data_IF_005158912820
#
_entry.id   IF_005158912820
#
_cell.length_a   1.000
_cell.length_b   1.000
_cell.length_c   1.000
_cell.angle_alpha   90.00
_cell.angle_beta   90.00
_cell.angle_gamma   90.00
#
_symmetry.space_group_name_H-M   'P 1'
#
loop_
_entity.id
_entity.type
_entity.pdbx_description
1 polymer ?
#
# COMPACT_ATOMS: atom_id res chain seq x y z
N UNK A 1 28.22 76.61 40.47
CA UNK A 1 27.74 77.46 41.56
C UNK A 1 26.27 76.63 41.33
N UNK A 2 25.62 75.87 42.40
CA UNK A 2 24.47 75.32 42.66
C UNK A 2 24.81 73.73 42.81
N UNK A 3 24.92 72.52 42.95
CA UNK A 3 24.12 71.66 43.84
C UNK A 3 22.54 71.60 43.91
N UNK A 4 22.56 70.24 43.84
CA UNK A 4 21.53 69.84 43.86
C UNK A 4 20.70 68.42 43.89
N UNK A 5 21.04 67.19 43.64
CA UNK A 5 20.55 66.28 44.75
C UNK A 5 20.00 65.41 44.24
N UNK A 6 20.54 64.65 45.28
CA UNK A 6 20.62 62.81 45.16
C UNK A 6 18.96 62.47 45.41
N UNK A 7 18.50 61.68 44.95
CA UNK A 7 17.06 60.58 45.36
C UNK A 7 17.23 59.40 44.89
N UNK A 8 17.68 58.52 45.94
CA UNK A 8 17.67 57.33 45.78
C UNK A 8 16.21 56.55 45.72
N UNK A 9 15.35 56.24 44.87
CA UNK A 9 14.60 54.91 44.97
C UNK A 9 14.38 53.34 44.59
N UNK A 10 14.94 52.71 44.85
CA UNK A 10 15.06 51.24 45.07
C UNK A 10 13.52 50.85 45.01
N UNK A 11 12.76 49.97 43.90
CA UNK A 11 11.85 49.49 43.55
C UNK A 11 12.49 48.09 42.91
N UNK A 12 12.36 47.36 43.55
CA UNK A 12 12.23 46.21 43.47
C UNK A 12 11.16 45.71 41.81
N UNK A 13 11.75 45.42 40.98
CA UNK A 13 11.22 45.28 39.79
C UNK A 13 11.29 43.63 39.11
N UNK A 14 10.82 42.35 39.58
CA UNK A 14 10.28 41.42 39.34
C UNK A 14 10.68 40.84 38.13
N UNK A 15 12.19 40.17 37.48
CA UNK A 15 11.96 39.76 36.51
C UNK A 15 10.86 38.70 35.94
N UNK A 16 10.07 39.05 34.99
CA UNK A 16 9.25 38.22 34.20
C UNK A 16 9.87 37.33 33.28
N UNK A 17 10.78 36.27 33.35
CA UNK A 17 11.29 35.28 32.56
C UNK A 17 10.21 34.98 31.29
N UNK A 18 10.14 35.97 30.44
CA UNK A 18 8.92 35.48 29.87
C UNK A 18 9.87 34.22 28.54
N UNK A 19 9.07 33.31 29.45
CA UNK A 19 9.48 31.61 28.28
C UNK A 19 9.73 31.89 26.79
N UNK A 20 10.63 31.35 26.50
CA UNK A 20 10.62 31.34 24.99
C UNK A 20 9.93 30.00 24.91
N UNK A 21 8.84 30.46 24.09
CA UNK A 21 7.87 29.35 23.41
C UNK A 21 9.14 28.37 22.36
N UNK A 22 8.98 26.77 23.43
CA UNK A 22 10.34 26.17 22.47
C UNK A 22 9.43 26.05 20.84
N UNK A 23 10.47 26.17 20.08
CA UNK A 23 10.24 26.14 18.91
C UNK A 23 10.29 24.54 18.58
N UNK A 24 8.41 23.42 18.73
CA UNK A 24 8.63 23.02 18.17
C UNK A 24 10.03 21.77 17.34
N UNK A 25 10.89 20.88 18.41
CA UNK A 25 11.95 20.96 17.44
C UNK A 25 11.28 19.73 16.76
N UNK A 26 11.08 19.71 15.40
CA UNK A 26 10.44 18.38 15.40
C UNK A 26 11.51 17.34 15.52
N UNK A 27 11.35 16.38 16.08
CA UNK A 27 12.23 15.37 16.32
C UNK A 27 12.61 14.45 14.94
N UNK A 28 13.68 14.43 14.41
CA UNK A 28 14.18 14.15 13.02
C UNK A 28 14.01 12.45 13.76
N UNK A 29 13.22 11.66 12.82
CA UNK A 29 12.82 10.24 12.98
C UNK A 29 13.91 9.55 13.60
N UNK A 30 13.88 9.34 15.08
CA UNK A 30 15.04 8.28 15.52
C UNK A 30 15.78 7.15 14.93
N UNK A 31 15.38 7.18 13.61
CA UNK A 31 15.41 5.54 12.90
C UNK A 31 15.84 6.44 11.11
N UNK A 32 16.92 5.91 10.73
CA UNK A 32 16.90 6.62 9.14
C UNK A 32 16.97 5.02 8.49
N UNK A 33 15.65 5.29 7.39
CA UNK A 33 15.95 4.20 6.19
C UNK A 33 16.17 4.58 5.15
N UNK A 34 16.82 4.02 4.23
CA UNK A 34 16.95 4.18 3.13
C UNK A 34 16.11 5.17 2.13
N UNK A 35 16.56 6.16 1.43
CA UNK A 35 15.21 6.98 0.82
C UNK A 35 14.40 6.05 -0.29
N UNK A 36 15.04 5.18 -1.01
CA UNK A 36 14.87 3.88 -1.46
C UNK A 36 13.63 3.61 -1.18
N UNK A 37 13.90 2.51 0.09
CA UNK A 37 12.80 2.15 0.59
C UNK A 37 11.73 3.58 1.53
N UNK A 38 12.14 4.48 1.68
CA UNK A 38 10.65 5.43 2.26
C UNK A 38 9.86 5.67 0.77
N UNK A 39 10.56 5.81 -0.53
CA UNK A 39 9.92 5.74 -1.77
C UNK A 39 9.37 4.70 -2.56
N UNK A 40 9.93 3.42 -2.24
CA UNK A 40 8.68 2.19 -2.14
C UNK A 40 7.56 2.50 -1.48
N UNK A 41 7.80 2.63 -0.36
CA UNK A 41 6.04 2.65 0.40
C UNK A 41 5.34 3.88 0.38
N UNK A 42 6.01 5.19 -0.27
CA UNK A 42 5.27 6.20 -1.03
C UNK A 42 4.78 5.94 -2.35
N UNK A 43 5.21 4.95 -3.04
CA UNK A 43 4.44 4.37 -4.25
C UNK A 43 3.71 3.55 -3.56
N UNK A 44 4.16 2.52 -3.03
CA UNK A 44 3.12 1.98 -2.62
C UNK A 44 1.90 2.43 -2.05
N UNK A 45 1.77 3.57 -1.37
CA UNK A 45 0.86 4.06 -0.51
C UNK A 45 -0.05 5.30 -1.64
N UNK A 46 0.48 5.71 -2.65
CA UNK A 46 0.28 6.63 -4.00
C UNK A 46 -0.65 5.72 -5.02
N UNK A 47 -0.29 4.54 -5.07
CA UNK A 47 -1.22 3.61 -5.98
C UNK A 47 -2.13 3.11 -5.51
N UNK A 48 -1.96 2.84 -3.99
CA UNK A 48 -3.23 2.37 -3.51
C UNK A 48 -4.35 3.52 -3.63
N UNK A 49 -4.20 4.53 -2.66
CA UNK A 49 -5.06 5.62 -2.98
C UNK A 49 -5.30 6.23 -4.12
N UNK A 50 -4.35 6.39 -4.99
CA UNK A 50 -4.94 6.69 -6.32
C UNK A 50 -6.09 5.74 -6.95
N UNK A 51 -5.95 4.57 -7.24
CA UNK A 51 -6.96 3.63 -7.67
C UNK A 51 -7.94 3.48 -6.70
N UNK A 52 -8.17 3.41 -5.36
CA UNK A 52 -9.02 3.91 -5.02
C UNK A 52 -10.12 5.06 -4.86
N UNK A 53 -9.46 5.66 -5.39
CA UNK A 53 -10.20 7.47 -5.85
C UNK A 53 -10.73 7.10 -6.89
N UNK A 54 -10.76 6.20 -7.68
CA UNK A 54 -11.15 6.46 -9.40
C UNK A 54 -13.06 6.40 -9.12
N UNK A 55 -13.60 7.19 -9.68
CA UNK A 55 -14.91 7.69 -9.89
C UNK A 55 -15.58 6.27 -10.58
N UNK A 56 -16.21 6.02 -10.03
CA UNK A 56 -17.53 4.54 -11.26
C UNK A 56 -18.26 5.63 -12.14
N UNK A 57 -18.94 6.51 -11.94
CA UNK A 57 -19.55 7.90 -12.44
C UNK A 57 -18.97 7.72 -13.70
N UNK A 58 -18.56 6.77 -14.60
CA UNK A 58 -18.64 6.56 -16.20
C UNK A 58 -19.69 7.27 -17.09
N UNK A 59 -18.91 8.38 -17.92
CA UNK A 59 -19.57 8.84 -18.73
C UNK A 59 -19.37 8.96 -20.52
N UNK A 60 -18.09 8.65 -20.25
CA UNK A 60 -17.19 8.54 -21.85
C UNK A 60 -16.55 7.58 -21.59
N UNK A 61 -15.76 6.92 -22.61
CA UNK A 61 -14.79 6.24 -22.96
C UNK A 61 -13.38 6.93 -22.96
N UNK A 62 -13.02 8.18 -22.34
CA UNK A 62 -11.66 8.61 -21.69
C UNK A 62 -11.80 8.57 -20.63
N UNK A 63 -12.82 9.04 -19.75
CA UNK A 63 -13.17 8.30 -18.59
C UNK A 63 -12.30 6.86 -17.99
N UNK A 64 -12.79 6.10 -18.94
CA UNK A 64 -12.47 4.72 -18.95
C UNK A 64 -10.87 4.40 -18.99
N UNK A 65 -10.32 5.24 -19.89
CA UNK A 65 -9.12 5.49 -20.35
C UNK A 65 -8.43 5.67 -19.20
N UNK A 66 -8.47 6.56 -18.41
CA UNK A 66 -8.03 7.73 -17.56
C UNK A 66 -7.97 7.02 -16.26
N UNK A 67 -8.91 5.50 -15.81
CA UNK A 67 -8.83 4.91 -14.98
C UNK A 67 -8.07 3.61 -15.13
N UNK A 68 -8.21 3.02 -16.34
CA UNK A 68 -7.03 1.88 -16.60
C UNK A 68 -5.79 2.17 -16.63
N UNK A 69 -5.56 3.49 -16.68
CA UNK A 69 -4.19 3.86 -16.54
C UNK A 69 -3.95 4.30 -15.23
N UNK A 70 -4.67 4.56 -14.55
CA UNK A 70 -4.38 5.08 -12.88
C UNK A 70 -4.19 3.53 -12.27
N UNK A 71 -5.34 2.80 -12.73
CA UNK A 71 -5.20 1.65 -11.68
C UNK A 71 -4.36 0.43 -12.03
N UNK A 72 -3.82 0.58 -12.76
CA UNK A 72 -2.60 -0.58 -13.90
C UNK A 72 -1.47 0.46 -13.66
N UNK A 73 -0.79 1.39 -13.12
CA UNK A 73 0.21 1.90 -12.94
C UNK A 73 1.31 1.48 -11.38
N UNK A 74 1.17 0.04 -11.68
CA UNK A 74 2.48 0.04 -10.62
C UNK A 74 3.36 -1.25 -11.33
N UNK A 75 4.45 -1.23 -10.83
CA UNK A 75 5.22 -2.13 -11.03
C UNK A 75 5.49 -3.33 -10.32
N UNK A 76 5.65 -4.81 -10.47
CA UNK A 76 4.97 -5.77 -9.57
C UNK A 76 5.91 -5.71 -8.45
N UNK A 77 7.30 -5.95 -8.42
CA UNK A 77 8.43 -5.77 -7.69
C UNK A 77 8.63 -4.62 -6.79
N UNK A 78 8.50 -3.27 -7.48
CA UNK A 78 8.24 -2.34 -6.80
C UNK A 78 6.89 -2.32 -5.49
N UNK A 79 6.03 -2.82 -5.75
CA UNK A 79 4.80 -3.09 -5.14
C UNK A 79 4.91 -4.23 -3.81
N UNK A 80 5.65 -5.16 -4.19
CA UNK A 80 6.22 -5.55 -3.27
C UNK A 80 7.29 -5.51 -2.11
N UNK A 81 8.32 -4.62 -2.41
CA UNK A 81 9.21 -3.91 -1.71
C UNK A 81 8.11 -2.72 -1.25
N UNK A 82 7.43 -1.89 -1.22
CA UNK A 82 6.60 -1.55 -1.19
C UNK A 82 5.60 -1.69 0.11
N UNK A 83 5.32 -2.76 -0.06
CA UNK A 83 3.96 -3.24 1.06
C UNK A 83 5.18 -3.87 2.31
N UNK A 84 6.04 -4.40 1.81
CA UNK A 84 7.22 -4.53 2.95
C UNK A 84 7.80 -2.99 3.56
N UNK A 85 8.28 -2.09 3.20
CA UNK A 85 8.60 -0.56 3.43
C UNK A 85 7.68 -0.12 4.33
N UNK A 86 6.98 -0.37 3.51
CA UNK A 86 5.42 0.69 4.28
C UNK A 86 4.95 0.07 5.95
N UNK A 87 4.70 -1.49 5.62
CA UNK A 87 4.94 -1.95 6.95
C UNK A 87 6.37 -2.13 8.06
N UNK A 88 7.25 -1.71 6.97
CA UNK A 88 8.45 -1.30 8.58
C UNK A 88 8.46 -0.28 9.09
N UNK A 89 7.66 0.96 8.28
CA UNK A 89 7.94 2.12 8.94
C UNK A 89 6.20 2.11 9.93
N UNK A 90 5.62 1.57 9.42
CA UNK A 90 4.03 1.27 10.48
C UNK A 90 4.88 0.34 11.77
N UNK A 91 5.97 -0.70 11.53
CA UNK A 91 6.62 -1.04 12.55
C UNK A 91 7.46 -0.62 13.41
N UNK A 92 7.95 0.54 13.16
CA UNK A 92 8.79 1.86 13.80
C UNK A 92 8.14 2.75 14.70
N UNK A 93 7.20 2.50 14.35
CA UNK A 93 5.96 3.37 15.66
C UNK A 93 5.50 2.62 16.63
N UNK A 94 5.74 1.21 16.96
CA UNK A 94 5.94 0.62 17.69
C UNK A 94 6.98 0.52 19.22
N UNK A 95 7.07 1.57 20.14
CA UNK A 95 8.32 1.60 20.99
C UNK A 95 8.63 0.48 21.74
N UNK A 96 7.52 -0.38 22.19
CA UNK A 96 8.05 -2.15 22.53
C UNK A 96 8.27 -3.00 21.90
N UNK A 97 7.99 -2.75 20.53
CA UNK A 97 8.88 -3.70 19.42
C UNK A 97 10.42 -3.33 18.77
N UNK A 98 10.19 -1.86 19.20
CA UNK A 98 11.68 -0.61 19.02
C UNK A 98 12.58 -1.36 20.55
N UNK A 99 12.31 -1.51 21.29
CA UNK A 99 13.04 -1.97 23.14
C UNK A 99 13.08 -3.21 22.58
N UNK A 100 12.03 -3.96 21.80
CA UNK A 100 12.74 -5.47 21.94
C UNK A 100 13.76 -5.62 21.16
N UNK A 101 13.78 -4.93 19.90
CA UNK A 101 14.77 -5.28 19.08
C UNK A 101 16.33 -5.01 19.51
N UNK A 102 16.58 -3.90 20.33
CA UNK A 102 17.74 -3.10 21.16
C UNK A 102 18.32 -4.58 22.20
N UNK A 103 17.12 -4.74 22.72
CA UNK A 103 17.13 -5.95 23.74
C UNK A 103 18.00 -7.56 23.11
N UNK A 104 16.97 -8.05 22.10
CA UNK A 104 17.09 -9.16 21.39
C UNK A 104 18.71 -8.89 20.85
N UNK A 105 19.23 -7.74 20.21
CA UNK A 105 20.54 -7.79 19.36
C UNK A 105 21.91 -7.34 20.62
N UNK A 106 21.57 -7.36 21.60
CA UNK A 106 22.74 -7.24 22.73
C UNK A 106 23.23 -5.95 21.97
N UNK A 107 24.55 -6.75 22.32
CA UNK A 107 26.12 -5.35 22.14
C UNK A 107 27.16 -5.87 21.41
N UNK A 108 27.99 -4.65 21.30
CA UNK A 108 29.36 -5.16 20.14
C UNK A 108 28.87 -6.55 18.53
N UNK A 109 29.66 -7.22 19.05
CA UNK A 109 29.78 -8.24 17.70
C UNK A 109 28.40 -9.22 17.72
N UNK A 110 27.48 -9.42 18.63
CA UNK A 110 26.02 -10.09 18.69
C UNK A 110 25.31 -9.23 18.14
N UNK A 111 25.10 -7.63 18.18
CA UNK A 111 23.91 -6.80 17.16
C UNK A 111 24.15 -6.63 15.79
N UNK A 112 25.43 -7.47 14.98
CA UNK A 112 25.95 -7.82 13.78
C UNK A 112 25.48 -8.90 13.52
N UNK A 113 25.47 -9.73 14.13
CA UNK A 113 25.40 -11.43 14.19
C UNK A 113 23.75 -11.50 13.96
N UNK A 114 22.94 -10.89 14.81
CA UNK A 114 21.68 -11.04 15.03
C UNK A 114 21.16 -9.96 13.99
N UNK A 115 21.63 -9.13 13.44
CA UNK A 115 21.14 -8.27 12.10
C UNK A 115 21.21 -9.33 10.38
N UNK A 116 22.41 -9.93 11.06
CA UNK A 116 22.77 -11.19 9.50
C UNK A 116 21.68 -12.08 9.51
N UNK A 117 21.67 -12.50 10.81
CA UNK A 117 20.24 -13.49 10.91
C UNK A 117 18.94 -13.00 10.58
N UNK A 118 18.36 -11.50 10.45
CA UNK A 118 16.93 -11.47 10.22
C UNK A 118 17.23 -11.01 8.43
N UNK A 119 18.33 -11.15 7.80
CA UNK A 119 18.47 -11.42 6.71
C UNK A 119 18.05 -12.73 6.02
N UNK A 120 18.69 -13.39 6.84
CA UNK A 120 18.61 -15.03 5.94
C UNK A 120 17.42 -15.53 6.66
N UNK A 121 16.73 -15.02 7.78
CA UNK A 121 15.50 -15.54 8.32
C UNK A 121 14.64 -14.57 9.33
N UNK A 122 14.21 -13.84 7.92
CA UNK A 122 13.21 -12.59 8.80
C UNK A 122 12.31 -13.22 9.45
N UNK A 123 11.43 -14.18 10.30
CA UNK A 123 10.55 -15.04 11.02
C UNK A 123 11.73 -14.89 12.26
N UNK A 124 12.82 -14.54 12.18
CA UNK A 124 13.26 -14.24 13.76
C UNK A 124 13.25 -13.37 14.17
N UNK A 125 12.51 -11.58 13.62
CA UNK A 125 11.67 -11.01 14.20
C UNK A 125 10.35 -10.73 14.89
N UNK A 126 10.03 -12.04 14.21
CA UNK A 126 8.63 -11.87 14.88
C UNK A 126 8.56 -12.65 16.04
N UNK A 127 9.92 -13.20 16.87
CA UNK A 127 10.27 -13.69 18.16
C UNK A 127 10.77 -12.37 19.20
N UNK A 128 10.60 -11.20 18.49
CA UNK A 128 11.08 -9.97 19.24
C UNK A 128 9.71 -9.87 20.27
N UNK A 129 10.05 -8.80 21.29
CA UNK A 129 8.96 -8.57 21.92
C UNK A 129 8.66 -7.46 21.68
N UNK A 130 6.99 -7.41 21.63
CA UNK A 130 6.61 -6.15 20.80
C UNK A 130 6.43 -6.43 19.35
N UNK A 131 6.84 -7.79 18.78
CA UNK A 131 6.25 -8.05 17.21
C UNK A 131 4.84 -8.36 16.98
N UNK A 132 4.24 -9.00 17.90
CA UNK A 132 2.57 -9.22 17.84
C UNK A 132 2.16 -7.94 17.74
N UNK A 133 2.32 -6.99 18.44
CA UNK A 133 1.64 -5.51 18.64
C UNK A 133 1.99 -4.60 16.93
N UNK A 134 3.42 -4.68 16.73
CA UNK A 134 3.48 -4.51 15.42
C UNK A 134 3.42 -5.00 14.37
N UNK A 135 3.19 -6.47 14.27
CA UNK A 135 2.23 -7.08 13.09
C UNK A 135 1.15 -6.89 12.72
N UNK A 136 0.25 -6.69 14.11
CA UNK A 136 -1.17 -6.44 14.11
C UNK A 136 -1.56 -4.82 13.29
N UNK A 137 -0.42 -3.54 13.62
CA UNK A 137 -0.07 -2.69 12.83
C UNK A 137 -0.28 -2.44 11.60
N UNK A 138 0.60 -3.59 11.52
CA UNK A 138 0.84 -3.69 9.79
C UNK A 138 -0.45 -4.24 9.14
N UNK A 139 -0.71 -5.54 10.06
CA UNK A 139 -1.68 -6.40 9.10
C UNK A 139 -3.15 -5.16 8.88
N UNK A 140 -3.39 -4.20 10.19
CA UNK A 140 -4.39 -3.09 9.88
C UNK A 140 -3.97 -2.06 9.05
N UNK A 141 -2.93 -1.92 8.90
CA UNK A 141 -2.28 -0.61 7.41
C UNK A 141 -2.49 -1.30 6.21
N UNK A 142 -2.49 -2.56 5.88
CA UNK A 142 -2.48 -3.09 4.88
C UNK A 142 -3.75 -3.46 4.54
N UNK A 143 -4.47 -3.63 5.58
CA UNK A 143 -6.13 -4.16 4.95
C UNK A 143 -7.02 -3.09 4.88
N UNK A 144 -6.77 -1.80 5.31
CA UNK A 144 -7.28 -0.63 5.56
C UNK A 144 -7.52 0.35 3.97
N UNK A 145 -6.25 -0.11 3.20
CA UNK A 145 -5.28 -0.35 1.52
C UNK A 145 -6.55 -1.18 1.22
N UNK A 146 -6.40 -2.19 1.31
CA UNK A 146 -6.93 -3.06 0.41
C UNK A 146 -8.28 -2.90 0.23
N UNK A 147 -9.11 -2.35 1.85
CA UNK A 147 -10.20 -2.52 1.33
C UNK A 147 -11.07 -1.28 0.89
N UNK A 148 -10.30 -0.42 0.85
CA UNK A 148 -10.54 0.91 0.13
C UNK A 148 -10.46 0.81 -1.04
N UNK A 149 -9.67 -0.10 -1.78
CA UNK A 149 -9.39 -0.67 -3.01
C UNK A 149 -10.88 -1.75 -3.64
N UNK A 150 -10.81 -2.26 -2.55
CA UNK A 150 -12.14 -3.36 -3.23
C UNK A 150 -13.41 -2.59 -3.30
N UNK A 151 -13.79 -1.66 -2.08
CA UNK A 151 -15.04 -0.85 -2.29
C UNK A 151 -15.29 -0.26 -3.44
N UNK A 152 -14.15 0.31 -4.19
CA UNK A 152 -13.40 0.91 -5.40
C UNK A 152 -14.04 0.58 -6.27
N UNK A 153 -13.34 -0.79 -6.49
CA UNK A 153 -12.59 -1.75 -7.71
C UNK A 153 -14.30 -2.20 -7.51
N UNK A 154 -15.33 -2.40 -6.54
CA UNK A 154 -16.74 -3.43 -6.62
C UNK A 154 -17.60 -1.84 -7.01
N UNK A 155 -17.85 -0.73 -7.20
CA UNK A 155 -18.13 -0.07 -7.65
C UNK A 155 -17.86 0.67 -9.09
N UNK A 156 -16.85 0.13 -9.49
CA UNK A 156 -16.73 0.24 -10.91
C UNK A 156 -16.75 -0.81 -11.66
N UNK A 157 -16.77 -2.14 -10.68
CA UNK A 157 -16.90 -3.35 -11.63
C UNK A 157 -18.73 -2.79 -11.74
N UNK A 158 -19.61 -2.93 -11.04
CA UNK A 158 -20.77 -2.61 -10.85
C UNK A 158 -21.37 -1.32 -11.87
N UNK A 159 -20.65 -0.67 -12.00
CA UNK A 159 -20.93 0.38 -13.00
C UNK A 159 -20.92 -0.19 -14.43
N UNK A 160 -19.89 -1.31 -14.67
CA UNK A 160 -20.16 -1.70 -16.03
C UNK A 160 -21.29 -2.59 -16.33
N UNK A 161 -21.92 -2.86 -15.49
CA UNK A 161 -23.31 -3.44 -15.56
C UNK A 161 -24.31 -2.40 -15.94
N UNK A 162 -24.24 -1.16 -15.28
CA UNK A 162 -25.40 0.16 -14.90
C UNK A 162 -25.44 1.07 -16.11
N UNK A 163 -23.64 1.15 -17.03
CA UNK A 163 -23.84 1.57 -18.49
C UNK A 163 -23.78 1.13 -19.49
N UNK A 164 -24.17 -0.47 -19.10
CA UNK A 164 -24.36 -1.22 -20.70
C UNK A 164 -25.04 -0.91 -21.59
N UNK A 165 -26.14 -0.25 -21.02
CA UNK A 165 -27.10 -0.20 -22.53
C UNK A 165 -26.86 1.77 -22.59
N UNK A 166 -26.20 2.27 -22.31
CA UNK A 166 -25.95 3.80 -23.26
C UNK A 166 -24.95 3.48 -24.19
N UNK A 167 -25.22 4.42 -25.44
CA UNK A 167 -24.93 4.19 -26.54
C UNK A 167 -23.62 4.40 -26.69
N UNK A 168 -22.58 5.33 -25.76
CA UNK A 168 -21.30 5.46 -25.63
C UNK A 168 -20.66 3.66 -25.09
N UNK A 169 -21.27 3.57 -24.21
CA UNK A 169 -20.72 2.33 -23.74
C UNK A 169 -20.47 1.55 -24.74
N UNK A 170 -21.64 0.98 -25.08
CA UNK A 170 -21.14 -0.06 -26.87
C UNK A 170 -20.82 0.34 -27.46
N UNK A 171 -20.34 1.34 -27.38
CA UNK A 171 -19.29 1.93 -29.17
C UNK A 171 -17.87 0.93 -28.85
N UNK A 172 -17.69 0.28 -29.50
CA UNK A 172 -16.25 0.11 -30.01
C UNK A 172 -15.21 0.50 -29.70
N UNK A 173 -14.27 0.28 -28.60
CA UNK A 173 -12.73 0.97 -28.77
C UNK A 173 -11.98 0.94 -29.70
N UNK A 174 -12.26 2.74 -30.26
CA UNK A 174 -11.40 2.41 -31.63
C UNK A 174 -9.89 2.22 -32.06
N UNK A 175 -9.00 1.67 -30.41
CA UNK A 175 -7.91 1.05 -30.76
C UNK A 175 -7.37 0.51 -29.57
N UNK A 176 -8.04 -0.89 -29.83
CA UNK A 176 -8.15 -1.93 -28.46
C UNK A 176 -6.50 -2.05 -28.07
N UNK A 177 -5.87 -2.19 -29.17
CA UNK A 177 -4.42 -2.74 -29.03
C UNK A 177 -3.33 -1.79 -28.59
N UNK A 178 -3.64 -0.56 -29.39
CA UNK A 178 -3.18 0.47 -28.55
C UNK A 178 -3.26 1.04 -26.76
N UNK A 179 -4.39 0.53 -26.36
CA UNK A 179 -4.98 1.13 -25.35
C UNK A 179 -4.24 -0.15 -24.38
N UNK A 180 -4.09 -1.61 -25.05
CA UNK A 180 -3.71 -2.88 -24.03
C UNK A 180 -2.35 -2.58 -24.22
N UNK A 181 -1.48 -2.06 -25.18
CA UNK A 181 0.14 -1.47 -25.25
C UNK A 181 -0.02 -0.61 -24.19
N UNK A 182 -0.59 0.36 -24.29
CA UNK A 182 -0.51 1.60 -23.08
C UNK A 182 -0.70 0.83 -21.41
N UNK A 183 -1.48 0.41 -21.29
CA UNK A 183 -1.77 -0.49 -20.22
C UNK A 183 -0.37 -1.48 -19.78
N UNK A 184 -0.09 -1.95 -20.76
CA UNK A 184 1.30 -3.04 -20.19
C UNK A 184 2.59 -1.80 -20.07
N UNK A 185 2.93 -1.00 -20.91
CA UNK A 185 3.85 -0.11 -20.56
C UNK A 185 3.94 0.78 -19.22
N UNK A 186 2.83 0.92 -19.03
CA UNK A 186 2.05 1.45 -17.54
C UNK A 186 2.89 0.64 -16.48
N UNK A 187 1.95 -0.43 -16.91
CA UNK A 187 2.09 -1.64 -15.49
C UNK A 187 3.63 -1.92 -15.45
N UNK A 188 4.51 -1.60 -16.31
CA UNK A 188 6.34 -1.59 -16.11
C UNK A 188 6.66 -0.72 -15.58
N UNK A 189 6.19 0.67 -15.42
CA UNK A 189 6.87 1.77 -15.24
C UNK A 189 6.95 2.18 -13.71
N UNK A 190 7.71 1.91 -13.02
CA UNK A 190 8.11 2.17 -11.66
C UNK A 190 7.96 3.74 -10.96
N UNK A 191 7.29 3.86 -10.18
CA UNK A 191 7.36 5.04 -9.54
C UNK A 191 8.39 5.36 -9.03
N UNK A 192 8.31 7.13 -8.90
CA UNK A 192 9.39 7.85 -8.50
C UNK A 192 9.01 8.85 -8.05
N UNK A 193 8.49 8.52 -6.41
CA UNK A 193 7.70 10.02 -5.53
C UNK A 193 8.89 10.85 -5.35
N UNK A 194 8.51 11.74 -5.06
CA UNK A 194 9.42 12.99 -4.49
C UNK A 194 9.97 13.21 -3.09
N UNK A 195 10.48 13.77 -2.73
CA UNK A 195 11.20 14.00 -1.25
C UNK A 195 9.54 14.36 -0.97
N UNK A 196 9.48 15.70 -1.12
CA UNK A 196 7.70 16.03 -0.35
C UNK A 196 6.92 14.90 0.11
N UNK A 197 6.61 14.09 -1.70
CA UNK A 197 5.78 12.91 -1.46
C UNK A 197 6.08 11.98 -0.63
N UNK A 198 7.21 11.69 -0.10
CA UNK A 198 8.07 10.62 1.05
C UNK A 198 7.66 11.89 2.46
N UNK A 199 7.93 12.64 2.55
CA UNK A 199 7.71 13.16 3.93
C UNK A 199 5.89 13.40 3.95
N UNK A 200 4.98 14.06 3.22
CA UNK A 200 3.50 13.68 3.11
C UNK A 200 3.46 12.16 3.71
N UNK A 201 3.83 11.33 2.79
CA UNK A 201 3.13 9.90 3.10
C UNK A 201 3.58 9.94 4.45
N UNK A 202 4.91 10.23 5.33
CA UNK A 202 5.43 9.21 6.81
C UNK A 202 4.51 10.53 7.73
N UNK A 203 4.32 11.79 6.98
CA UNK A 203 3.31 12.87 8.26
C UNK A 203 2.14 12.25 8.33
N UNK A 204 1.68 11.75 7.32
CA UNK A 204 0.47 11.15 7.25
C UNK A 204 -0.01 9.23 7.99
N UNK A 205 0.92 8.89 8.00
CA UNK A 205 1.56 7.79 8.85
C UNK A 205 1.67 7.83 10.77
N UNK A 206 2.10 8.69 10.79
CA UNK A 206 2.34 9.41 12.28
C UNK A 206 1.00 9.94 12.72
N UNK A 207 0.19 10.68 11.71
CA UNK A 207 -1.35 11.29 12.18
C UNK A 207 -2.54 9.94 12.40
N UNK A 208 -2.00 8.79 11.68
CA UNK A 208 -3.03 7.69 11.70
C UNK A 208 -2.14 6.73 12.37
N UNK A 209 -1.56 6.86 13.37
CA UNK A 209 -0.79 6.07 14.64
C UNK A 209 -1.46 6.32 15.75
N UNK A 210 -1.81 8.12 15.70
CA UNK A 210 -2.20 8.53 17.03
C UNK A 210 -3.73 8.58 16.99
N UNK A 211 -4.21 8.31 16.62
CA UNK A 211 -5.48 7.73 16.29
C UNK A 211 -5.97 5.76 16.39
N UNK A 212 -4.85 4.98 16.39
CA UNK A 212 -5.12 3.66 16.48
C UNK A 212 -5.07 3.85 18.23
N UNK A 213 -6.55 2.73 18.05
CA UNK A 213 -7.23 2.23 19.43
C UNK A 213 -6.17 1.20 19.77
N UNK A 214 -6.12 0.18 20.91
CA UNK A 214 -5.71 -1.04 21.29
C UNK A 214 -6.54 -1.50 21.10
N UNK A 215 -6.06 -2.69 19.78
CA UNK A 215 -6.69 -3.61 19.13
C UNK A 215 -6.99 -5.08 20.23
N UNK A 216 -7.63 -5.79 20.08
CA UNK A 216 -7.59 -7.23 21.64
C UNK A 216 -6.34 -7.96 20.23
N UNK A 217 -5.87 -9.03 21.12
CA UNK A 217 -4.69 -9.49 20.98
C UNK A 217 -4.72 -10.34 19.41
N UNK A 218 -3.33 -10.32 18.89
CA UNK A 218 -3.51 -10.94 17.25
C UNK A 218 -3.87 -12.64 17.49
N UNK A 219 -4.94 -12.70 16.26
CA UNK A 219 -4.72 -14.61 15.92
C UNK A 219 -4.30 -14.67 14.93
N UNK A 220 -3.90 -15.49 14.52
CA UNK A 220 -3.16 -16.15 13.48
C UNK A 220 -1.47 -16.07 13.78
N UNK A 221 -1.09 -16.55 12.87
CA UNK A 221 0.60 -16.76 12.19
C UNK A 221 0.91 -16.13 11.77
N UNK A 222 2.21 -15.21 11.73
CA UNK A 222 2.75 -14.06 11.27
C UNK A 222 2.98 -14.29 10.08
N UNK A 223 2.58 -13.67 8.34
CA UNK A 223 2.58 -13.68 7.30
C UNK A 223 4.46 -13.49 6.65
N UNK A 224 4.50 -13.78 6.30
CA UNK A 224 5.92 -14.11 5.27
C UNK A 224 5.84 -11.97 4.85
N UNK A 225 4.83 -11.49 4.32
CA UNK A 225 5.02 -9.57 4.42
C UNK A 225 5.44 -8.88 6.11
N UNK A 226 4.27 -9.60 7.01
CA UNK A 226 4.52 -9.16 8.07
C UNK A 226 6.03 -9.23 8.97
N UNK A 227 6.56 -10.17 8.89
CA UNK A 227 8.06 -11.11 9.13
C UNK A 227 9.14 -10.38 8.45
N UNK A 228 8.86 -10.03 6.97
CA UNK A 228 10.02 -9.24 6.51
C UNK A 228 9.68 -7.68 6.75
N UNK A 229 8.86 -7.00 6.47
CA UNK A 229 8.38 -5.77 7.45
C UNK A 229 8.95 -5.21 8.84
N UNK A 230 9.10 -6.68 9.67
CA UNK A 230 9.18 -6.76 11.08
C UNK A 230 10.79 -6.43 10.85
N UNK A 231 11.53 -7.44 10.08
CA UNK A 231 12.79 -7.66 9.88
C UNK A 231 13.81 -6.37 9.47
N UNK A 232 13.00 -5.49 8.41
CA UNK A 232 13.67 -4.30 8.10
C UNK A 232 13.48 -3.27 8.99
N UNK A 233 12.50 -3.34 9.32
CA UNK A 233 12.31 -2.80 10.77
C UNK A 233 13.33 -2.57 12.17
N UNK A 234 13.45 -3.97 12.05
CA UNK A 234 14.72 -4.46 13.06
C UNK A 234 16.33 -3.70 12.58
N UNK A 235 16.50 -3.95 11.27
CA UNK A 235 17.62 -3.48 10.31
C UNK A 235 17.51 -1.97 10.73
N UNK A 236 16.74 -1.11 10.42
CA UNK A 236 16.61 0.17 11.10
C UNK A 236 16.97 0.37 11.83
N UNK A 237 16.55 -0.17 13.30
CA UNK A 237 16.76 -0.18 14.59
C UNK A 237 18.18 -0.45 14.77
N UNK A 238 18.71 -1.32 14.39
CA UNK A 238 20.06 -1.72 14.56
C UNK A 238 20.93 -0.73 13.92
N UNK A 239 21.00 0.32 12.91
CA UNK A 239 21.49 0.76 12.17
C UNK A 239 22.50 0.00 11.06
N UNK A 240 21.45 -0.43 10.25
CA UNK A 240 22.06 -1.39 9.25
C UNK A 240 21.24 -1.02 8.22
N UNK A 241 20.62 -0.28 8.26
CA UNK A 241 19.23 0.18 7.08
C UNK A 241 19.65 1.39 6.42
N UNK A 242 21.06 1.46 5.77
CA UNK A 242 21.20 2.63 5.35
C UNK A 242 21.11 2.85 3.82
N UNK A 243 21.32 3.67 2.86
CA UNK A 243 21.81 3.46 1.02
C UNK A 243 22.65 2.77 1.00
N UNK A 244 23.88 1.94 1.44
CA UNK A 244 24.89 1.75 1.01
C UNK A 244 24.53 0.14 1.67
N UNK A 245 23.76 -0.07 2.38
CA UNK A 245 22.82 -1.67 2.64
C UNK A 245 22.09 -2.01 1.70
N UNK A 246 21.46 -1.57 0.38
CA UNK A 246 20.81 -1.44 -0.66
C UNK A 246 20.72 -3.12 -0.55
N UNK A 247 21.82 -3.34 -1.47
CA UNK A 247 21.92 -4.59 -1.65
C UNK A 247 22.13 -6.15 -0.93
N UNK A 248 22.41 -5.76 0.67
CA UNK A 248 22.03 -6.95 2.10
C UNK A 248 21.16 -6.86 2.12
N UNK A 249 19.93 -5.70 1.69
CA UNK A 249 18.48 -5.83 2.53
C UNK A 249 17.34 -6.55 1.66
N UNK A 250 18.56 -6.33 0.14
CA UNK A 250 17.07 -7.14 -1.24
C UNK A 250 16.26 -8.27 -0.89
N UNK A 251 16.88 -9.46 -0.22
CA UNK A 251 16.00 -10.74 0.51
C UNK A 251 14.71 -10.34 1.02
N UNK A 252 14.78 -9.03 2.00
CA UNK A 252 13.53 -8.63 2.44
C UNK A 252 12.70 -8.21 2.21
N UNK A 253 13.22 -7.65 0.53
CA UNK A 253 11.46 -6.99 -0.23
C UNK A 253 10.70 -7.42 -1.57
N UNK A 254 11.37 -8.95 -1.30
CA UNK A 254 10.76 -10.30 -2.44
C UNK A 254 9.37 -11.13 -1.56
N UNK A 255 8.31 -11.30 -1.74
CA UNK A 255 7.75 -13.02 -1.42
C UNK A 255 7.31 -13.22 -2.53
N UNK A 256 7.28 -14.56 -2.54
CA UNK A 256 7.14 -15.20 -3.91
C UNK A 256 5.56 -15.38 -4.25
N UNK A 257 4.69 -15.45 -2.92
CA UNK A 257 3.49 -15.89 -3.17
C UNK A 257 2.54 -14.25 -3.16
N UNK A 258 3.40 -13.18 -2.75
CA UNK A 258 2.18 -12.31 -2.91
C UNK A 258 3.19 -11.86 -4.75
N UNK A 259 4.51 -11.56 -4.85
CA UNK A 259 4.55 -11.04 -6.66
C UNK A 259 3.92 -12.22 -7.20
N UNK A 260 3.56 -13.55 -7.59
CA UNK A 260 2.82 -14.40 -7.83
C UNK A 260 1.67 -13.88 -7.84
N UNK A 261 0.69 -13.77 -7.07
CA UNK A 261 -0.57 -12.95 -7.03
C UNK A 261 -0.90 -11.86 -8.39
N UNK A 262 0.16 -10.84 -7.71
CA UNK A 262 0.03 -9.69 -7.98
C UNK A 262 0.46 -9.42 -9.97
N UNK A 263 1.52 -10.84 -10.33
CA UNK A 263 1.60 -10.66 -11.59
C UNK A 263 0.28 -11.74 -12.18
N UNK A 264 -0.15 -12.42 -11.63
CA UNK A 264 -1.45 -13.39 -11.93
C UNK A 264 -3.02 -11.54 -12.19
N UNK A 265 -2.79 -10.75 -11.41
CA UNK A 265 -3.79 -10.01 -11.44
C UNK A 265 -3.56 -9.28 -12.69
N UNK A 266 -2.52 -8.85 -13.07
CA UNK A 266 -2.36 -8.22 -14.38
C UNK A 266 -2.12 -9.05 -15.72
N UNK A 267 -1.43 -10.27 -15.47
CA UNK A 267 -2.10 -11.13 -16.77
C UNK A 267 -3.44 -11.38 -16.87
N UNK A 268 -4.53 -11.55 -15.70
CA UNK A 268 -5.95 -11.46 -16.05
C UNK A 268 -6.42 -10.03 -16.31
N UNK A 269 -5.85 -9.03 -16.47
CA UNK A 269 -6.11 -7.86 -17.30
C UNK A 269 -5.67 -7.51 -18.26
N UNK A 270 -4.43 -8.40 -18.87
CA UNK A 270 -4.17 -8.07 -20.31
C UNK A 270 -5.36 -8.97 -20.74
N UNK A 271 -5.20 -9.85 -20.87
CA UNK A 271 -6.24 -11.15 -21.25
C UNK A 271 -7.69 -10.31 -21.25
N UNK A 272 -8.15 -10.03 -20.13
CA UNK A 272 -9.74 -9.61 -20.22
C UNK A 272 -9.82 -8.76 -21.37
N UNK A 273 -8.91 -7.05 -21.30
CA UNK A 273 -8.45 -6.04 -22.22
C UNK A 273 -8.36 -6.51 -23.91
N UNK A 274 -7.52 -7.73 -24.16
CA UNK A 274 -7.07 -8.48 -25.47
C UNK A 274 -8.70 -8.98 -25.98
N UNK A 275 -9.40 -9.13 -25.16
CA UNK A 275 -10.74 -9.54 -25.58
C UNK A 275 -12.06 -8.99 -25.80
N UNK A 276 -12.00 -7.38 -24.77
CA UNK A 276 -12.90 -6.31 -24.76
C UNK A 276 -13.18 -5.50 -25.99
N UNK A 277 -14.45 -5.74 -26.29
CA UNK A 277 -14.82 -5.08 -27.16
C UNK A 277 -15.62 -3.13 -27.21
N UNK A 278 -16.57 -3.41 -26.48
CA UNK A 278 -17.00 -2.47 -26.08
C UNK A 278 -16.41 -1.18 -24.86
N UNK A 279 -16.62 -0.40 -24.87
CA UNK A 279 -16.27 -0.11 -23.51
C UNK A 279 -16.47 0.14 -22.05
N UNK A 280 -17.80 -0.66 -22.05
CA UNK A 280 -18.32 -1.43 -20.58
C UNK A 280 -17.77 -2.15 -20.53
N UNK A 281 -17.20 -3.69 -21.36
CA UNK A 281 -16.00 -4.38 -20.96
C UNK A 281 -15.02 -4.05 -20.29
N UNK A 282 -14.54 -2.87 -20.92
CA UNK A 282 -13.11 -2.17 -20.36
C UNK A 282 -13.16 -1.78 -18.70
N UNK A 283 -14.61 -1.41 -18.70
CA UNK A 283 -15.34 -0.80 -17.08
C UNK A 283 -14.95 -1.85 -16.45
N UNK A 284 -15.39 -3.01 -16.70
CA UNK A 284 -15.50 -4.70 -16.14
C UNK A 284 -14.11 -5.18 -15.71
N UNK A 285 -13.19 -4.87 -16.74
CA UNK A 285 -11.47 -5.83 -16.87
C UNK A 285 -10.95 -4.73 -15.57
N UNK A 286 -11.35 -2.88 -15.67
CA UNK A 286 -10.64 -2.19 -14.78
C UNK A 286 -11.02 -2.54 -13.60
N UNK A 287 -12.20 -2.57 -13.06
CA UNK A 287 -12.90 -2.94 -11.46
C UNK A 287 -12.63 -4.50 -11.38
N UNK A 288 -12.73 -5.54 -11.69
CA UNK A 288 -12.20 -6.81 -12.04
C UNK A 288 -10.80 -7.39 -11.59
N UNK A 289 -9.83 -7.27 -12.34
CA UNK A 289 -8.87 -7.47 -12.79
C UNK A 289 -7.61 -6.39 -12.25
N UNK A 290 -7.75 -5.15 -12.53
CA UNK A 290 -6.52 -4.50 -12.31
C UNK A 290 -7.20 -3.68 -10.50
N UNK A 291 -8.29 -3.39 -10.10
CA UNK A 291 -8.81 -3.26 -8.79
C UNK A 291 -8.46 -4.26 -7.76
N UNK A 292 -9.82 -5.11 -8.10
CA UNK A 292 -10.38 -5.79 -7.01
C UNK A 292 -9.24 -7.10 -6.75
N UNK A 293 -8.44 -8.03 -8.11
CA UNK A 293 -7.68 -8.38 -7.70
C UNK A 293 -6.72 -8.32 -7.34
N UNK A 294 -6.11 -7.34 -7.67
CA UNK A 294 -4.87 -6.59 -7.17
C UNK A 294 -5.16 -6.26 -5.21
N UNK A 295 -6.38 -5.64 -4.99
CA UNK A 295 -6.72 -5.54 -3.27
C UNK A 295 -6.19 -6.77 -2.86
N UNK A 296 -6.60 -7.39 -3.59
CA UNK A 296 -7.17 -9.38 -2.84
C UNK A 296 -5.70 -9.85 -2.55
N UNK A 297 -5.06 -9.39 -3.82
CA UNK A 297 -3.36 -9.80 -3.44
C UNK A 297 -2.57 -8.60 -1.59
N UNK A 298 -2.94 -7.80 -1.84
CA UNK A 298 -2.58 -7.10 -0.63
C UNK A 298 -3.44 -7.37 0.27
N UNK A 299 -4.79 -8.21 0.57
CA UNK A 299 -5.29 -8.10 1.63
C UNK A 299 -4.20 -9.60 2.12
N UNK A 300 -4.42 -10.46 0.96
CA UNK A 300 -3.33 -11.62 1.49
C UNK A 300 -2.25 -11.59 2.10
N UNK A 301 -1.46 -10.59 1.38
CA UNK A 301 -0.23 -10.14 2.11
C UNK A 301 -0.69 -10.20 3.63
N UNK A 302 -1.02 -9.01 3.58
CA UNK A 302 -1.74 -8.81 4.92
C UNK A 302 -2.30 -10.00 6.05
N UNK A 303 -3.04 -11.13 5.79
CA UNK A 303 -3.82 -12.06 6.82
C UNK A 303 -3.35 -13.25 6.38
N UNK A 304 -2.25 -13.44 5.10
CA UNK A 304 -1.99 -14.69 4.57
C UNK A 304 -3.38 -15.35 3.98
N UNK A 305 -2.91 -16.70 3.48
CA UNK A 305 -3.35 -17.40 2.48
C UNK A 305 -5.11 -18.19 3.19
N UNK A 306 -5.48 -17.63 4.15
CA UNK A 306 -6.62 -18.31 4.97
C UNK A 306 -7.42 -16.60 5.10
N UNK A 307 -6.96 -15.68 4.71
CA UNK A 307 -7.80 -14.36 4.53
C UNK A 307 -9.35 -14.94 4.89
N UNK A 308 -10.17 -14.41 5.74
CA UNK A 308 -11.49 -13.96 5.02
C UNK A 308 -11.81 -13.28 3.99
N UNK A 309 -12.41 -13.96 2.90
CA UNK A 309 -12.52 -13.58 1.49
C UNK A 309 -13.44 -11.91 1.66
N UNK A 310 -13.18 -10.68 1.90
CA UNK A 310 -13.46 -9.65 2.02
C UNK A 310 -14.12 -9.43 1.02
N UNK A 311 -14.94 -10.74 0.15
CA UNK A 311 -15.35 -10.68 -1.29
C UNK A 311 -17.33 -10.55 -1.05
N UNK A 312 -17.78 -10.81 -0.17
CA UNK A 312 -19.65 -11.05 -0.10
C UNK A 312 -20.42 -10.36 0.33
N UNK A 313 -20.19 -8.99 0.27
CA UNK A 313 -21.19 -8.37 0.81
C UNK A 313 -21.37 -6.53 0.15
N UNK A 314 -20.74 -6.85 -1.03
CA UNK A 314 -20.84 -6.16 -2.07
C UNK A 314 -22.06 -5.98 -3.26
N UNK A 315 -22.86 -6.76 -3.03
CA UNK A 315 -24.25 -6.87 -4.32
C UNK A 315 -25.13 -6.17 -3.73
N UNK A 316 -25.09 -4.84 -3.67
CA UNK A 316 -26.90 -4.31 -3.46
C UNK A 316 -27.23 -4.37 -5.22
N UNK A 317 -28.35 -5.50 -4.92
CA UNK A 317 -29.34 -6.64 -5.72
C UNK A 317 -30.43 -5.12 -5.82
N UNK A 318 -30.74 -4.18 -6.49
CA UNK A 318 -30.97 -2.93 -7.51
C UNK A 318 -32.55 -4.14 -6.90
N UNK A 319 -33.53 -3.08 -5.58
CA UNK A 319 -34.59 -3.36 -5.45
C UNK A 319 -35.28 -2.97 -6.98
N UNK A 320 -36.22 -4.11 -7.47
CA UNK A 320 -37.24 -3.60 -8.66
C UNK A 320 -36.41 -4.70 -9.71
N UNK A 321 -35.49 -5.70 -9.99
CA UNK A 321 -35.41 -6.06 -11.40
C UNK A 321 -36.15 -7.25 -11.32
N UNK A 322 -37.66 -7.55 -11.18
CA UNK A 322 -38.09 -8.64 -12.04
C UNK A 322 -36.97 -10.12 -12.35
N UNK A 323 -36.92 -10.89 -11.79
CA UNK A 323 -36.36 -12.27 -12.70
C UNK A 323 -37.10 -12.69 -14.02
N UNK A 324 -36.07 -12.25 -15.06
CA UNK A 324 -36.30 -12.47 -16.11
C UNK A 324 -34.99 -13.27 -15.97
N UNK A 325 -34.89 -14.80 -15.88
CA UNK A 325 -33.64 -16.02 -15.85
C UNK A 325 -33.57 -16.04 -17.37
N UNK A 326 -33.17 -15.05 -17.89
CA UNK A 326 -31.68 -15.04 -18.61
C UNK A 326 -30.42 -15.72 -17.81
N UNK A 327 -30.34 -16.93 -18.29
CA UNK A 327 -28.74 -18.21 -18.30
C UNK A 327 -27.90 -17.14 -18.45
N UNK A 328 -26.93 -16.57 -17.48
CA UNK A 328 -25.79 -16.89 -17.44
C UNK A 328 -25.08 -17.69 -18.02
N UNK A 329 -24.19 -17.15 -19.46
CA UNK A 329 -23.25 -17.91 -20.36
C UNK A 329 -21.76 -17.71 -19.68
N UNK A 330 -21.14 -17.79 -19.02
CA UNK A 330 -20.08 -17.42 -18.94
C UNK A 330 -18.97 -17.35 -19.82
N UNK A 331 -18.41 -15.88 -20.67
CA UNK A 331 -17.35 -16.01 -21.63
C UNK A 331 -16.71 -16.42 -21.93
N UNK A 332 -16.08 -17.36 -20.85
CA UNK A 332 -14.92 -18.36 -21.48
C UNK A 332 -15.58 -19.79 -22.27
N UNK A 333 -17.05 -20.03 -22.39
CA UNK A 333 -17.59 -21.23 -23.11
C UNK A 333 -17.49 -21.09 -24.45
N UNK A 334 -17.07 -19.86 -25.50
CA UNK A 334 -17.35 -19.97 -26.39
C UNK A 334 -15.94 -20.12 -27.84
N UNK A 335 -14.88 -19.95 -26.95
CA UNK A 335 -13.37 -20.28 -27.70
C UNK A 335 -13.05 -21.68 -27.48
N UNK A 336 -13.63 -22.45 -28.07
CA UNK A 336 -12.67 -23.73 -28.44
C UNK A 336 -11.61 -23.13 -29.70
N UNK A 337 -10.34 -22.95 -28.77
CA UNK A 337 -9.33 -22.74 -30.16
C UNK A 337 -8.82 -24.63 -30.25
N UNK A 338 -8.81 -24.79 -31.84
CA UNK A 338 -8.55 -26.11 -32.03
C UNK A 338 -7.47 -25.91 -32.10
N UNK A 339 -6.55 -26.56 -31.28
CA UNK A 339 -5.09 -26.77 -31.33
C UNK A 339 -4.84 -27.50 -33.20
N UNK A 340 -4.03 -27.35 -33.87
CA UNK A 340 -3.80 -27.62 -35.00
C UNK A 340 -2.36 -29.43 -34.36
N UNK A 341 -2.60 -30.75 -34.36
CA UNK A 341 -1.53 -31.28 -33.87
C UNK A 341 -0.14 -31.06 -34.95
N UNK A 342 -0.35 -30.66 -36.08
CA UNK A 342 0.92 -30.67 -36.87
C UNK A 342 1.44 -29.19 -37.57
N UNK A 343 1.59 -28.09 -36.43
CA UNK A 343 2.35 -27.13 -36.49
C UNK A 343 3.10 -26.95 -35.74
#
# INVERSE_FOLDING_TARGET
MKIASVVACALAGACVAMGAAGADEMQEPAFALPQEVVSAATAFQQYMSGAAKIDAGFADGEQVARGLKTASAYETSQMEEGMVAYGAIVALQDERFVAGVERAAGRGDDRAIFAEQLIQDPARATQVDGADEAARRIEAALSDRASALVTAGGQVKSAAYSVQRQAWSQAAVSDAQGRLADVKARSAERAAPSDDDNQAMLAALVAADASATDAEGRQGAFTPIEARALALAAESVLGRAHSADRDRLTPLFSDVDSAECLRMAKLDLYQCMAVAGPQYEDIYCLGQHAMLETAKCVAGAAHGAGAPQVVASLSPRPEGASASSASYVPLAAHYRVKIDPND
#
